data_IF_150842259296
#
_entry.id   IF_150842259296
#
_cell.length_a   1.000
_cell.length_b   1.000
_cell.length_c   1.000
_cell.angle_alpha   90.00
_cell.angle_beta   90.00
_cell.angle_gamma   90.00
#
_symmetry.space_group_name_H-M   'P 1'
#
loop_
_entity.id
_entity.type
_entity.pdbx_description
1 polymer ?
#
# COMPACT_ATOMS: atom_id res chain seq x y z
N UNK A 1 -8.70 29.54 0.54
CA UNK A 1 -7.93 29.93 1.69
C UNK A 1 -6.55 30.25 1.49
N UNK A 2 -6.27 31.65 1.96
CA UNK A 2 -4.63 31.98 2.00
C UNK A 2 -3.77 31.71 3.17
N UNK A 3 -2.94 31.05 3.75
CA UNK A 3 -2.37 30.84 4.25
C UNK A 3 -0.96 32.17 4.99
N UNK A 4 -1.10 32.64 6.09
CA UNK A 4 0.53 33.29 6.17
C UNK A 4 1.62 32.40 6.80
N UNK A 5 2.29 32.92 6.19
CA UNK A 5 3.80 31.75 5.99
C UNK A 5 4.92 32.56 7.31
N UNK A 6 5.45 32.57 7.80
CA UNK A 6 6.16 32.69 8.65
C UNK A 6 7.53 32.01 8.34
N UNK A 7 8.58 33.13 8.40
CA UNK A 7 10.41 33.11 8.09
C UNK A 7 10.57 32.94 9.32
N UNK A 8 11.18 31.70 9.77
CA UNK A 8 12.00 31.76 11.26
C UNK A 8 13.67 31.91 10.52
N UNK A 9 14.49 32.75 11.59
CA UNK A 9 15.51 33.95 11.29
C UNK A 9 16.46 32.78 11.25
N UNK A 10 16.68 31.71 11.28
CA UNK A 10 17.33 30.19 10.58
C UNK A 10 16.91 29.32 9.29
N UNK A 11 16.27 30.11 8.30
CA UNK A 11 16.01 29.60 7.25
C UNK A 11 14.81 28.12 7.52
N UNK A 12 13.87 28.48 8.20
CA UNK A 12 12.79 27.46 7.85
C UNK A 12 11.22 28.17 8.05
N UNK A 13 10.57 28.50 7.15
CA UNK A 13 9.15 28.63 6.98
C UNK A 13 8.60 28.00 7.93
N UNK A 14 7.74 28.70 8.61
CA UNK A 14 6.43 27.77 9.60
C UNK A 14 5.26 28.13 9.24
N UNK A 15 3.93 27.06 8.81
CA UNK A 15 3.38 26.96 8.07
C UNK A 15 2.34 26.50 9.30
N UNK A 16 1.98 27.51 10.50
CA UNK A 16 1.12 27.32 11.28
C UNK A 16 0.19 26.13 11.54
N UNK A 17 -1.05 27.17 10.31
CA UNK A 17 -2.47 25.84 9.97
C UNK A 17 -1.84 24.86 9.29
N UNK A 18 -0.94 24.90 8.64
CA UNK A 18 -0.84 23.11 7.79
C UNK A 18 -0.66 22.38 8.90
N UNK A 19 0.51 22.71 9.69
CA UNK A 19 0.78 21.83 11.14
C UNK A 19 -0.01 21.36 11.80
N UNK A 20 -0.41 22.34 12.10
CA UNK A 20 -1.65 22.07 13.08
C UNK A 20 -3.04 21.08 12.42
N UNK A 21 -3.44 21.11 11.40
CA UNK A 21 -4.41 20.63 10.69
C UNK A 21 -3.58 18.63 9.74
N UNK A 22 -1.77 18.74 10.42
CA UNK A 22 -1.49 17.59 9.87
C UNK A 22 -0.93 17.44 8.43
N UNK A 23 -1.21 18.67 7.77
CA UNK A 23 -0.50 19.01 6.47
C UNK A 23 0.95 19.43 6.11
N UNK A 24 1.45 18.53 5.28
CA UNK A 24 2.98 18.80 4.86
C UNK A 24 2.90 19.53 3.94
N UNK A 25 4.15 20.36 3.98
CA UNK A 25 4.60 21.66 2.66
C UNK A 25 4.73 20.96 1.51
N UNK A 26 3.68 21.08 0.79
CA UNK A 26 3.40 20.04 -0.36
C UNK A 26 2.51 18.57 -0.62
N UNK A 27 2.36 18.52 0.73
CA UNK A 27 1.31 17.51 1.27
C UNK A 27 0.69 17.46 1.04
N UNK A 28 -0.38 16.68 1.46
CA UNK A 28 -1.59 16.08 1.91
C UNK A 28 -1.93 15.82 3.08
N UNK A 29 -3.15 15.68 3.34
CA UNK A 29 -4.00 15.47 4.82
C UNK A 29 -3.97 14.12 4.84
N UNK A 30 -3.50 13.63 6.04
CA UNK A 30 -3.91 12.30 6.29
C UNK A 30 -5.20 11.37 5.72
N UNK A 31 -5.97 12.18 5.93
CA UNK A 31 -7.81 11.92 5.56
C UNK A 31 -7.42 11.53 3.85
N UNK A 32 -7.28 12.96 2.97
CA UNK A 32 -7.18 12.64 1.17
C UNK A 32 -6.13 11.54 1.31
N UNK A 33 -5.17 11.38 2.00
CA UNK A 33 -3.80 10.18 0.99
C UNK A 33 -4.76 8.82 1.70
N UNK A 34 -5.22 8.72 2.48
CA UNK A 34 -5.97 7.28 3.36
C UNK A 34 -7.56 7.37 1.83
N UNK A 35 -7.98 8.42 1.15
CA UNK A 35 -9.49 8.04 0.49
C UNK A 35 -8.32 8.06 -1.09
N UNK A 36 -7.13 8.24 -1.47
CA UNK A 36 -6.84 8.07 -2.63
C UNK A 36 -6.16 6.43 -2.40
N UNK A 37 -5.41 6.10 -1.24
CA UNK A 37 -5.26 4.80 -1.15
C UNK A 37 -6.17 3.81 -1.30
N UNK A 38 -7.62 3.85 -0.94
CA UNK A 38 -8.49 3.29 -0.69
C UNK A 38 -8.94 2.82 -2.31
N UNK A 39 -9.24 4.07 -3.25
CA UNK A 39 -9.26 4.38 -4.21
C UNK A 39 -8.66 3.64 -5.13
N UNK A 40 -7.41 3.83 -5.09
CA UNK A 40 -6.33 3.50 -5.81
C UNK A 40 -5.80 2.01 -5.83
N UNK A 41 -6.26 1.01 -4.89
CA UNK A 41 -6.29 -0.37 -4.00
C UNK A 41 -7.63 -0.77 -4.64
N UNK A 42 -8.94 0.03 -5.26
CA UNK A 42 -9.57 -1.20 -5.82
C UNK A 42 -9.42 -0.72 -6.54
N UNK A 43 -9.56 0.12 -7.81
CA UNK A 43 -9.88 0.36 -9.25
C UNK A 43 -8.17 0.92 -10.09
N UNK A 44 -8.10 0.56 -10.95
CA UNK A 44 -7.66 1.37 -12.03
C UNK A 44 -6.72 2.76 -11.63
N UNK A 45 -5.94 3.80 -11.48
CA UNK A 45 -5.13 4.90 -11.35
C UNK A 45 -5.96 5.98 -11.73
N UNK A 46 -6.61 5.48 -13.59
CA UNK A 46 -7.59 6.30 -14.06
C UNK A 46 -9.39 6.53 -13.85
N UNK A 47 -9.06 4.97 -13.68
CA UNK A 47 -10.93 5.17 -12.80
C UNK A 47 -11.20 5.56 -11.58
N UNK A 48 -10.07 5.21 -10.51
CA UNK A 48 -9.51 5.96 -9.38
C UNK A 48 -9.51 7.39 -8.84
N UNK A 49 -9.16 8.14 -10.50
CA UNK A 49 -8.93 9.54 -10.41
C UNK A 49 -10.39 10.09 -10.67
N UNK A 50 -11.36 9.49 -11.80
CA UNK A 50 -12.64 9.48 -11.93
C UNK A 50 -13.29 9.48 -11.01
N UNK A 51 -13.34 8.41 -9.99
CA UNK A 51 -13.75 8.62 -8.89
C UNK A 51 -13.92 9.26 -7.11
N UNK A 52 -12.83 9.73 -7.37
CA UNK A 52 -12.25 10.93 -6.51
C UNK A 52 -13.07 12.30 -7.05
N UNK A 53 -12.90 12.60 -8.66
CA UNK A 53 -14.18 13.76 -8.75
C UNK A 53 -15.21 13.91 -8.65
N UNK A 54 -15.94 12.58 -9.11
CA UNK A 54 -17.29 11.81 -8.81
C UNK A 54 -17.89 12.04 -7.50
N UNK A 55 -16.96 11.41 -6.09
CA UNK A 55 -17.28 11.65 -4.55
C UNK A 55 -16.89 12.59 -3.93
N UNK A 56 -16.05 13.21 -4.39
CA UNK A 56 -15.17 14.71 -3.73
C UNK A 56 -15.33 15.83 -4.43
N UNK A 57 -15.60 16.06 -6.03
CA UNK A 57 -15.59 17.33 -6.73
C UNK A 57 -14.01 17.76 -6.67
N UNK A 58 -13.36 17.27 -6.30
CA UNK A 58 -11.93 18.06 -7.18
C UNK A 58 -11.41 16.80 -7.61
N UNK A 59 -10.52 18.06 -8.60
CA UNK A 59 -9.70 16.69 -9.88
C UNK A 59 -8.30 16.73 -9.41
N UNK A 60 -7.47 14.92 -9.48
CA UNK A 60 -6.34 14.92 -9.19
C UNK A 60 -6.00 14.26 -10.09
N UNK A 61 -4.78 13.83 -10.48
CA UNK A 61 -4.17 13.05 -12.10
C UNK A 61 -4.22 12.12 -11.67
N UNK A 62 -4.11 10.58 -12.31
CA UNK A 62 -3.67 9.74 -11.83
C UNK A 62 -2.58 9.51 -11.55
N UNK A 63 -1.45 9.89 -12.25
CA UNK A 63 0.28 10.19 -11.73
C UNK A 63 0.17 10.27 -9.81
N UNK A 64 -0.28 10.95 -9.20
CA UNK A 64 -0.25 11.41 -8.48
C UNK A 64 -0.96 10.22 -7.34
N UNK A 65 -2.20 10.16 -7.79
CA UNK A 65 -2.72 8.91 -7.32
C UNK A 65 -1.80 7.30 -7.29
N UNK A 66 -1.61 6.73 -8.08
CA UNK A 66 -0.56 6.11 -8.47
C UNK A 66 0.51 6.56 -7.17
N UNK A 67 1.18 7.48 -7.63
CA UNK A 67 2.65 7.83 -5.83
C UNK A 67 1.80 7.75 -4.59
N UNK A 68 0.66 7.92 -4.63
CA UNK A 68 0.31 8.00 -3.05
C UNK A 68 0.13 6.70 -2.83
N UNK A 69 -0.28 6.12 -3.60
CA UNK A 69 -0.87 4.28 -3.56
C UNK A 69 0.60 3.70 -3.11
N UNK A 70 1.29 3.71 -4.25
CA UNK A 70 2.54 2.88 -4.14
C UNK A 70 3.40 2.73 -2.70
N UNK A 71 3.44 4.51 -2.44
CA UNK A 71 3.81 5.30 -1.29
C UNK A 71 3.48 4.16 0.00
N UNK A 72 2.23 4.46 0.30
CA UNK A 72 1.77 3.56 1.11
C UNK A 72 2.06 1.73 1.07
N UNK A 73 1.61 1.17 -0.18
CA UNK A 73 2.46 0.19 -0.43
C UNK A 73 3.69 -0.02 0.22
N UNK A 74 4.72 0.63 -0.48
CA UNK A 74 5.98 0.38 0.18
C UNK A 74 5.91 0.73 1.56
N UNK A 75 5.45 1.18 2.44
CA UNK A 75 5.21 1.33 4.06
C UNK A 75 4.60 -0.12 4.52
N UNK A 76 3.41 -0.17 4.08
CA UNK A 76 2.75 -1.30 4.40
C UNK A 76 3.86 -2.46 4.63
N UNK A 77 4.41 -2.67 3.51
CA UNK A 77 5.43 -3.69 3.03
C UNK A 77 6.61 -3.69 4.16
N UNK A 78 6.97 -2.85 3.93
CA UNK A 78 8.28 -2.93 5.77
C UNK A 78 7.33 -2.93 6.60
N UNK A 79 6.20 -2.72 6.98
CA UNK A 79 6.00 -3.23 8.60
C UNK A 79 5.24 -4.18 8.80
N UNK A 80 4.96 -5.23 7.64
CA UNK A 80 4.82 -6.48 7.57
C UNK A 80 6.12 -7.31 7.58
N UNK A 81 7.26 -6.91 6.85
CA UNK A 81 8.67 -7.33 7.04
C UNK A 81 9.02 -7.10 8.25
N UNK A 82 9.27 -6.25 9.02
CA UNK A 82 9.55 -5.71 10.02
C UNK A 82 8.90 -6.73 11.60
N UNK A 83 7.46 -6.91 11.28
CA UNK A 83 6.47 -7.91 12.03
C UNK A 83 6.63 -9.68 11.88
N UNK A 84 7.10 -9.54 10.21
CA UNK A 84 7.38 -11.30 10.64
C UNK A 84 8.64 -11.59 11.41
N UNK A 85 10.07 -10.75 10.98
CA UNK A 85 11.29 -10.70 11.71
C UNK A 85 11.17 -10.64 12.98
N UNK A 86 9.77 -10.01 13.68
CA UNK A 86 10.08 -10.02 15.25
C UNK A 86 8.94 -11.36 15.53
N UNK A 87 8.44 -12.33 14.88
CA UNK A 87 7.64 -13.21 14.96
C UNK A 87 8.47 -14.55 14.76
N UNK A 88 9.57 -14.14 13.98
CA UNK A 88 10.55 -15.32 14.14
C UNK A 88 11.33 -15.43 15.46
N UNK A 89 11.44 -14.36 16.45
CA UNK A 89 12.19 -14.43 17.51
C UNK A 89 12.15 -15.04 18.84
N UNK A 90 10.32 -15.19 18.93
CA UNK A 90 9.87 -16.12 19.66
C UNK A 90 8.80 -16.77 19.72
N UNK A 91 8.92 -18.03 19.46
CA UNK A 91 7.66 -18.82 19.57
C UNK A 91 6.86 -19.00 20.87
N UNK A 92 5.45 -18.68 20.44
CA UNK A 92 4.74 -18.87 21.85
C UNK A 92 4.93 -20.16 22.80
N UNK A 93 4.52 -20.11 23.65
CA UNK A 93 5.21 -21.26 24.79
C UNK A 93 3.90 -22.25 24.27
N UNK A 94 2.97 -21.69 24.07
CA UNK A 94 1.82 -22.77 23.18
C UNK A 94 1.11 -22.27 21.87
N UNK A 95 1.16 -23.37 21.28
CA UNK A 95 1.10 -23.06 20.03
C UNK A 95 -0.77 -23.87 19.83
N UNK A 96 -0.97 -23.62 18.68
CA UNK A 96 -2.96 -24.27 17.92
C UNK A 96 -2.16 -25.57 17.84
N UNK A 97 -3.46 -26.15 18.59
CA UNK A 97 -4.07 -27.50 18.25
C UNK A 97 -3.89 -27.87 16.96
N UNK A 98 -4.99 -26.87 16.14
CA UNK A 98 -5.11 -26.84 15.10
C UNK A 98 -5.14 -25.72 14.34
N UNK A 99 -4.87 -25.91 13.05
CA UNK A 99 -4.50 -24.52 12.25
C UNK A 99 -4.76 -25.01 10.73
N UNK A 100 -6.02 -24.21 10.24
CA UNK A 100 -6.52 -24.01 8.92
C UNK A 100 -5.56 -23.21 8.45
N UNK A 101 -4.83 -24.02 7.11
CA UNK A 101 -4.21 -23.21 6.18
C UNK A 101 -4.85 -23.33 4.64
N UNK A 102 -5.21 -22.38 4.29
CA UNK A 102 -5.30 -22.34 2.96
C UNK A 102 -4.18 -21.12 1.60
N UNK A 103 -4.08 -22.00 0.54
CA UNK A 103 -3.49 -21.65 -0.32
C UNK A 103 -4.05 -21.49 -1.56
N UNK A 104 -4.20 -20.55 -2.37
CA UNK A 104 -4.60 -20.14 -3.69
C UNK A 104 -3.86 -19.43 -4.54
N UNK A 105 -4.18 -19.84 -5.87
CA UNK A 105 -2.77 -19.18 -6.99
C UNK A 105 -3.48 -18.59 -7.94
N UNK A 106 -3.35 -17.58 -8.23
CA UNK A 106 -3.46 -16.80 -9.70
C UNK A 106 -2.78 -16.16 -10.44
N UNK A 107 -2.84 -15.64 -11.91
CA UNK A 107 -1.75 -15.44 -12.97
C UNK A 107 -2.57 -14.22 -12.89
N UNK A 108 -1.26 -13.36 -12.53
CA UNK A 108 -1.66 -11.71 -12.66
C UNK A 108 -1.12 -11.52 -13.82
N UNK A 109 -1.26 -10.26 -14.76
CA UNK A 109 -0.79 -9.56 -15.87
C UNK A 109 -0.03 -8.44 -15.38
N UNK A 110 1.28 -8.55 -15.68
CA UNK A 110 2.45 -7.62 -15.34
C UNK A 110 2.84 -6.92 -16.39
N UNK A 111 3.50 -5.96 -16.34
CA UNK A 111 4.38 -5.17 -17.59
C UNK A 111 5.52 -4.99 -17.34
N UNK A 112 6.73 -5.14 -17.64
CA UNK A 112 8.02 -5.49 -17.46
C UNK A 112 8.70 -3.40 -17.47
N UNK A 113 9.13 -3.12 -16.47
CA UNK A 113 9.66 -1.94 -16.49
C UNK A 113 10.46 -1.80 -17.91
N UNK A 114 10.15 -0.94 -18.44
CA UNK A 114 11.09 -0.20 -19.72
C UNK A 114 10.70 1.12 -19.95
N UNK A 115 11.69 1.61 -20.95
CA UNK A 115 11.60 2.88 -21.61
C UNK A 115 10.27 3.46 -21.87
N UNK A 116 10.19 4.66 -21.71
CA UNK A 116 8.81 5.14 -21.49
C UNK A 116 7.92 5.59 -22.42
N UNK A 117 8.11 5.01 -24.15
CA UNK A 117 7.85 4.98 -25.59
C UNK A 117 8.07 3.92 -25.72
N UNK A 118 8.13 2.72 -25.69
CA UNK A 118 7.86 1.60 -26.25
C UNK A 118 6.90 0.37 -25.75
N UNK A 119 6.10 -0.34 -26.62
CA UNK A 119 5.60 -1.24 -26.03
C UNK A 119 6.25 -1.98 -25.14
N UNK A 120 5.34 -2.25 -23.84
CA UNK A 120 5.87 -2.88 -22.94
C UNK A 120 4.90 -4.21 -23.18
N UNK A 121 6.21 -5.65 -23.77
CA UNK A 121 5.65 -6.54 -22.96
C UNK A 121 5.02 -6.78 -22.08
N UNK A 122 3.68 -7.61 -22.45
CA UNK A 122 2.70 -8.08 -21.10
C UNK A 122 3.08 -9.60 -20.42
N UNK A 123 3.41 -9.71 -19.39
CA UNK A 123 4.27 -11.25 -19.02
C UNK A 123 3.15 -11.72 -17.79
N UNK A 124 2.44 -12.69 -17.88
CA UNK A 124 1.95 -13.51 -16.79
C UNK A 124 2.78 -13.54 -15.74
N UNK A 125 2.38 -13.56 -14.60
CA UNK A 125 2.87 -14.08 -13.05
C UNK A 125 2.14 -14.96 -12.22
N UNK A 126 2.27 -15.64 -11.86
CA UNK A 126 1.93 -16.69 -11.32
C UNK A 126 1.89 -15.28 -9.08
N UNK A 127 0.76 -15.48 -8.74
CA UNK A 127 0.76 -15.03 -7.40
C UNK A 127 0.02 -15.93 -6.62
N UNK A 128 0.92 -16.41 -5.32
CA UNK A 128 -0.17 -17.20 -4.43
C UNK A 128 -0.39 -16.15 -2.97
N UNK A 129 -1.53 -16.49 -2.66
CA UNK A 129 -2.22 -15.66 -1.55
C UNK A 129 -2.31 -17.66 -0.65
N UNK A 130 -1.88 -17.01 0.58
CA UNK A 130 -1.82 -18.00 1.83
C UNK A 130 -2.89 -17.40 2.62
N UNK A 131 -3.40 -18.00 3.39
CA UNK A 131 -4.44 -17.78 4.57
C UNK A 131 -3.99 -18.60 5.65
N UNK A 132 -3.88 -18.16 6.81
CA UNK A 132 -3.48 -19.45 7.89
C UNK A 132 -4.96 -18.71 9.72
N UNK A 133 -5.08 -19.64 10.18
CA UNK A 133 -5.99 -19.58 11.25
C UNK A 133 -6.00 -20.60 12.02
N UNK A 134 -5.87 -20.00 13.23
CA UNK A 134 -6.24 -20.91 14.34
C UNK A 134 -7.54 -21.51 15.06
N UNK A 135 -7.97 -22.92 14.67
CA UNK A 135 -9.40 -22.94 14.65
C UNK A 135 -9.42 -22.31 16.43
N UNK A 136 -11.45 -21.16 16.15
CA UNK A 136 -11.59 -20.46 16.98
C UNK A 136 -11.33 -18.99 17.31
N UNK A 137 -10.24 -18.91 16.25
CA UNK A 137 -9.34 -17.98 15.94
C UNK A 137 -10.57 -16.84 15.52
N UNK A 138 -10.67 -15.51 15.33
CA UNK A 138 -11.17 -14.26 14.63
C UNK A 138 -9.67 -13.83 13.82
N UNK A 139 -9.50 -14.22 14.32
CA UNK A 139 -7.98 -13.67 13.92
C UNK A 139 -7.32 -14.49 12.84
N UNK A 140 -6.62 -13.77 11.00
CA UNK A 140 -6.21 -14.81 10.02
C UNK A 140 -5.46 -14.17 9.77
N UNK A 141 -3.94 -14.60 9.48
CA UNK A 141 -2.26 -14.49 8.68
C UNK A 141 -2.68 -14.15 7.94
N UNK A 142 -2.18 -13.85 7.02
CA UNK A 142 -2.13 -13.31 4.91
C UNK A 142 -1.24 -13.25 4.39
N UNK A 143 -0.89 -13.84 3.57
CA UNK A 143 0.63 -13.92 2.41
C UNK A 143 0.53 -13.88 1.36
N UNK A 144 1.68 -12.88 0.70
CA UNK A 144 0.99 -13.21 -0.98
C UNK A 144 2.77 -13.22 -1.26
N UNK A 145 2.44 -14.17 -2.20
CA UNK A 145 3.93 -14.03 -3.16
C UNK A 145 3.90 -13.83 -4.60
N UNK A 146 5.08 -13.42 -4.95
CA UNK A 146 4.97 -13.45 -7.09
C UNK A 146 6.36 -14.69 -6.95
N UNK A 147 6.12 -15.86 -7.44
CA UNK A 147 6.63 -16.56 -8.61
C UNK A 147 6.28 -17.56 -7.77
N UNK A 148 6.57 -19.29 -8.55
CA UNK A 148 6.57 -20.68 -8.51
C UNK A 148 7.37 -20.66 -7.48
N UNK A 149 6.06 -21.88 -6.59
CA UNK A 149 7.29 -22.65 -5.33
C UNK A 149 8.46 -23.86 -6.38
N UNK A 150 9.51 -23.00 -6.10
CA UNK A 150 10.40 -24.41 -6.42
C UNK A 150 10.19 -25.23 -6.01
N UNK A 151 10.04 -26.39 -5.37
CA UNK A 151 9.89 -27.89 -4.22
C UNK A 151 10.97 -27.99 -4.39
N UNK A 152 12.04 -27.55 -3.70
CA UNK A 152 13.19 -28.38 -3.60
C UNK A 152 12.69 -29.44 -2.75
N UNK A 153 13.01 -30.71 -3.69
CA UNK A 153 13.66 -32.14 -3.34
C UNK A 153 14.14 -32.49 -2.80
#
# INVERSE_FOLDING_TARGET
MRERIWRHSQASYIRALATRIGVTHRGRSARLDRVLVDFGCEHSFAQASKRVVEHYGFEISPSVLRRATLKHAERAQRLLENQYDKSYRSLPTAGAEHVIAEVDGTMICTVKKGKRNKKRPREWREMRLTAAQAKGSIRSDYAATFGSVDIVG
#
